data_IF_813609317984
#
_entry.id   IF_813609317984
#
_cell.length_a   1.000
_cell.length_b   1.000
_cell.length_c   1.000
_cell.angle_alpha   90.00
_cell.angle_beta   90.00
_cell.angle_gamma   90.00
#
_symmetry.space_group_name_H-M   'P 1'
#
loop_
_entity.id
_entity.type
_entity.pdbx_description
1 polymer ?
#
# COMPACT_ATOMS: atom_id res chain seq x y z
N UNK A 1 8.62 27.63 -0.13
CA UNK A 1 7.35 26.89 0.61
C UNK A 1 6.97 26.05 -0.35
N UNK A 2 7.48 26.06 -1.75
CA UNK A 2 7.41 25.02 -2.80
C UNK A 2 7.96 23.64 -2.96
N UNK A 3 9.35 23.64 -2.43
CA UNK A 3 10.42 22.55 -1.86
C UNK A 3 9.55 21.62 -1.03
N UNK A 4 9.19 21.98 0.41
CA UNK A 4 8.10 20.88 1.19
C UNK A 4 6.66 19.96 0.58
N UNK A 5 5.98 21.36 -0.40
CA UNK A 5 5.22 20.06 -1.14
C UNK A 5 5.44 19.26 -2.09
N UNK A 6 6.70 19.44 -3.00
CA UNK A 6 6.87 18.33 -3.55
C UNK A 6 7.74 17.13 -3.27
N UNK A 7 8.54 17.32 -1.68
CA UNK A 7 8.77 16.36 -1.09
C UNK A 7 7.30 15.97 -0.89
N UNK A 8 6.37 15.90 0.14
CA UNK A 8 5.41 15.67 0.18
C UNK A 8 4.68 14.60 -1.12
N UNK A 9 4.75 15.02 -1.87
CA UNK A 9 3.98 14.85 -2.95
C UNK A 9 4.41 12.67 -3.50
N UNK A 10 5.86 13.50 -3.55
CA UNK A 10 7.04 12.26 -3.72
C UNK A 10 6.70 11.08 -2.77
N UNK A 11 6.79 11.38 -1.60
CA UNK A 11 6.39 10.53 0.13
C UNK A 11 5.11 9.72 -0.22
N UNK A 12 3.99 10.84 -0.52
CA UNK A 12 2.77 9.84 -1.05
C UNK A 12 2.82 8.82 -2.29
N UNK A 13 3.84 9.00 -3.17
CA UNK A 13 3.97 8.14 -4.32
C UNK A 13 4.46 7.18 -3.51
N UNK A 14 5.60 7.31 -2.82
CA UNK A 14 6.46 6.15 -2.57
C UNK A 14 5.58 5.02 -1.67
N UNK A 15 4.83 5.50 -1.04
CA UNK A 15 3.97 5.05 0.15
C UNK A 15 3.12 4.04 -0.82
N UNK A 16 2.33 4.60 -1.49
CA UNK A 16 1.40 3.41 -2.76
C UNK A 16 2.34 2.63 -3.05
N UNK A 17 3.63 2.79 -3.79
CA UNK A 17 4.28 1.73 -4.25
C UNK A 17 5.00 0.88 -3.45
N UNK A 18 4.81 1.43 -2.09
CA UNK A 18 5.30 0.08 -1.26
C UNK A 18 3.96 -0.55 -0.16
N UNK A 19 2.70 0.16 -0.58
CA UNK A 19 1.48 -0.89 -0.68
C UNK A 19 1.33 -2.17 -1.18
N UNK A 20 1.48 -1.24 -2.99
CA UNK A 20 1.34 -2.71 -4.05
C UNK A 20 2.43 -3.79 -3.63
N UNK A 21 4.01 -3.08 -3.66
CA UNK A 21 4.43 -4.53 -3.43
C UNK A 21 4.32 -5.58 -2.53
N UNK A 22 3.95 -5.03 -1.45
CA UNK A 22 3.69 -6.00 -0.18
C UNK A 22 2.44 -6.22 -0.64
N UNK A 23 1.33 -6.12 -1.11
CA UNK A 23 0.32 -6.57 -1.61
C UNK A 23 0.96 -8.14 -2.39
N UNK A 24 1.37 -7.49 -3.34
CA UNK A 24 1.58 -8.73 -4.47
C UNK A 24 2.75 -9.35 -3.87
N UNK A 25 3.33 -9.30 -2.55
CA UNK A 25 4.75 -9.64 -2.08
C UNK A 25 3.64 -11.33 -1.55
N UNK A 26 2.85 -10.58 -0.69
CA UNK A 26 1.50 -11.45 0.26
C UNK A 26 1.00 -12.43 -0.65
N UNK A 27 0.56 -11.99 -1.56
CA UNK A 27 -0.61 -12.98 -2.95
C UNK A 27 0.13 -13.46 -3.72
N UNK A 28 1.83 -13.41 -3.90
CA UNK A 28 2.33 -14.26 -4.52
C UNK A 28 2.58 -15.90 -3.52
N UNK A 29 3.05 -15.34 -2.13
CA UNK A 29 3.11 -16.18 -1.14
C UNK A 29 2.21 -16.98 -0.69
N UNK A 30 0.88 -16.14 -0.86
CA UNK A 30 -0.67 -17.14 -0.03
C UNK A 30 -1.34 -17.30 -1.39
N UNK A 31 -1.33 -16.91 -2.68
CA UNK A 31 -1.95 -18.02 -3.87
C UNK A 31 -3.34 -17.59 -3.83
N UNK A 32 -4.35 -17.65 -2.61
CA UNK A 32 -5.36 -17.52 -2.64
C UNK A 32 -5.53 -16.55 -0.73
N UNK A 33 -6.24 -15.97 -0.83
CA UNK A 33 -5.89 -15.04 0.36
C UNK A 33 -7.44 -14.00 0.53
N UNK A 34 -8.66 -14.15 1.78
CA UNK A 34 -9.52 -13.33 1.80
C UNK A 34 -9.49 -11.97 2.33
N UNK A 35 -10.07 -11.05 1.48
CA UNK A 35 -9.38 -9.46 1.71
C UNK A 35 -9.51 -8.86 2.99
N UNK A 36 -10.36 -9.49 3.66
CA UNK A 36 -9.92 -8.93 5.53
C UNK A 36 -8.63 -9.81 5.93
N UNK A 37 -8.18 -10.56 5.93
CA UNK A 37 -6.16 -11.06 6.02
C UNK A 37 -5.77 -10.48 5.31
N UNK A 38 -5.86 -10.81 3.97
CA UNK A 38 -4.62 -9.82 3.09
C UNK A 38 -4.62 -8.15 3.85
N UNK A 39 -5.51 -7.10 4.12
CA UNK A 39 -5.54 -6.23 5.12
C UNK A 39 -5.01 -6.48 6.01
N UNK A 40 -5.23 -6.95 6.70
CA UNK A 40 -4.38 -7.16 8.29
C UNK A 40 -3.01 -7.72 7.87
N UNK A 41 -2.44 -8.44 6.74
CA UNK A 41 -1.05 -8.56 6.54
C UNK A 41 -0.34 -7.50 6.32
N UNK A 42 -1.00 -7.04 5.07
CA UNK A 42 -0.36 -5.34 5.01
C UNK A 42 -0.54 -4.32 6.00
N UNK A 43 -1.39 -4.07 6.48
CA UNK A 43 -0.98 -3.54 7.62
C UNK A 43 0.29 -4.12 8.49
N UNK A 44 -0.03 -5.35 8.98
CA UNK A 44 1.95 -5.91 9.19
C UNK A 44 2.65 -5.21 8.93
N UNK A 45 2.81 -5.72 7.54
CA UNK A 45 4.05 -5.05 6.72
C UNK A 45 4.07 -3.39 6.59
N UNK A 46 3.31 -2.67 6.89
CA UNK A 46 3.60 -1.14 6.55
C UNK A 46 3.57 -0.21 7.74
N UNK A 47 4.72 -0.03 8.42
CA UNK A 47 4.94 0.38 9.55
C UNK A 47 4.17 1.64 9.50
N UNK A 48 3.20 1.82 8.65
CA UNK A 48 2.60 3.55 8.85
C UNK A 48 1.81 3.64 8.36
N UNK A 49 0.79 4.56 9.07
CA UNK A 49 -0.83 4.85 8.99
C UNK A 49 -1.33 4.81 7.47
N UNK A 50 -1.86 3.78 6.64
CA UNK A 50 -2.53 3.47 5.58
C UNK A 50 -3.73 4.23 5.19
N UNK A 51 -4.17 5.04 4.57
CA UNK A 51 -5.59 5.20 4.06
C UNK A 51 -5.56 4.13 2.87
N UNK A 52 -6.41 3.27 3.35
CA UNK A 52 -7.08 2.57 1.79
C UNK A 52 -7.85 3.35 0.54
N UNK A 53 -6.81 3.02 -0.46
CA UNK A 53 -6.73 3.61 -1.20
C UNK A 53 -7.69 2.74 -2.65
N UNK A 54 -9.29 3.16 -3.20
CA UNK A 54 -10.16 2.49 -3.51
C UNK A 54 -9.88 1.87 -5.20
N UNK A 55 -8.05 1.90 -5.33
CA UNK A 55 -7.71 1.80 -6.67
C UNK A 55 -7.77 0.09 -7.08
N UNK A 56 -7.66 -0.49 -6.25
CA UNK A 56 -7.90 -2.13 -5.94
C UNK A 56 -9.50 -1.94 -6.44
N UNK A 57 -10.18 -1.63 -7.11
CA UNK A 57 -11.71 -1.92 -7.57
C UNK A 57 -11.45 -2.02 -8.82
N UNK A 58 -10.52 -1.32 -9.72
CA UNK A 58 -10.12 -1.13 -10.96
C UNK A 58 -9.81 -1.90 -11.67
N UNK A 59 -8.98 -3.11 -11.29
CA UNK A 59 -7.97 -3.68 -12.26
C UNK A 59 -8.57 -5.43 -11.58
#
# INVERSE_FOLDING_TARGET
VEEQASTTERVFQDRQYQIDAAIVRIMKMRKTLSHNLLVSEVYNQLKFPVKVVYWFFYF
#
